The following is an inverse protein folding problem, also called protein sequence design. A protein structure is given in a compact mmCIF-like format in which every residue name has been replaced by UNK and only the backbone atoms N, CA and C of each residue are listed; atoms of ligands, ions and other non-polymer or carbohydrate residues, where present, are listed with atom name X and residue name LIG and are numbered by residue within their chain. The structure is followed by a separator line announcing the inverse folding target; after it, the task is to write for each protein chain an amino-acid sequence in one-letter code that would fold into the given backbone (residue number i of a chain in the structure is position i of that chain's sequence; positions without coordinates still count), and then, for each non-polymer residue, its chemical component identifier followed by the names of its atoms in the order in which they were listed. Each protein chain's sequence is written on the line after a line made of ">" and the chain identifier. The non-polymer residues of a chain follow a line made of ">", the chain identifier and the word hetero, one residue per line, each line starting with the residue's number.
data_IF_893520460057
#
_entry.id   IF_893520460057
#
_cell.length_a   1.000
_cell.length_b   1.000
_cell.length_c   1.000
_cell.angle_alpha   90.00
_cell.angle_beta   90.00
_cell.angle_gamma   90.00
#
_symmetry.space_group_name_H-M   'P 1'
#
loop_
_entity.id
_entity.type
_entity.pdbx_description
1 polymer ?
#
# COMPACT_ATOMS: atom_id res chain seq x y z
N UNK A 1 -22.08 -4.19 73.51
CA UNK A 1 -22.84 -3.31 74.19
C UNK A 1 -21.64 -2.60 74.87
N UNK A 2 -21.95 -1.00 75.42
CA UNK A 2 -21.15 -0.19 75.72
C UNK A 2 -19.61 -0.44 75.72
N UNK A 3 -18.21 0.54 75.43
CA UNK A 3 -17.86 0.85 75.39
C UNK A 3 -17.39 2.25 74.48
N UNK A 4 -16.54 3.40 75.25
CA UNK A 4 -16.52 4.35 76.51
C UNK A 4 -16.16 5.52 75.90
N UNK A 5 -16.56 6.67 76.73
CA UNK A 5 -15.88 8.33 76.59
C UNK A 5 -14.40 8.14 76.88
N UNK A 6 -13.96 8.71 75.47
CA UNK A 6 -13.49 10.27 75.39
C UNK A 6 -12.61 10.79 76.24
N UNK A 7 -11.87 11.11 75.97
CA UNK A 7 -10.31 12.37 76.26
C UNK A 7 -9.53 13.02 75.11
N UNK A 8 -10.17 14.70 75.09
CA UNK A 8 -9.62 15.41 74.55
C UNK A 8 -7.75 15.95 74.66
N UNK A 9 -7.10 16.10 73.00
CA UNK A 9 -5.74 16.88 73.11
C UNK A 9 -6.61 17.30 71.74
N UNK A 10 -6.58 18.78 72.20
CA UNK A 10 -6.54 19.87 71.30
C UNK A 10 -5.61 20.41 70.86
N UNK A 11 -5.23 20.10 69.19
CA UNK A 11 -3.97 21.05 68.95
C UNK A 11 -4.32 22.24 67.59
N UNK A 12 -4.73 23.25 68.46
CA UNK A 12 -4.95 24.36 66.87
C UNK A 12 -3.54 24.57 66.35
N UNK A 13 -3.70 24.74 64.82
CA UNK A 13 -2.27 25.35 64.24
C UNK A 13 -3.65 26.17 62.88
N UNK A 14 -3.56 27.75 62.73
CA UNK A 14 -3.76 28.14 61.80
C UNK A 14 -2.87 27.77 60.81
N UNK A 15 -3.46 28.18 59.45
CA UNK A 15 -2.63 28.17 58.31
C UNK A 15 -3.43 29.02 57.59
N UNK A 16 -2.51 29.92 57.46
CA UNK A 16 -3.20 31.59 56.80
C UNK A 16 -3.38 30.85 54.99
N UNK A 17 -4.10 31.83 54.71
CA UNK A 17 -4.51 32.06 53.20
C UNK A 17 -3.54 32.57 52.37
N UNK A 18 -3.05 31.76 51.36
CA UNK A 18 -2.19 32.70 50.55
C UNK A 18 -2.81 32.38 49.14
N UNK A 19 -3.76 33.45 48.82
CA UNK A 19 -4.00 34.03 47.82
C UNK A 19 -3.12 34.80 46.74
N UNK A 20 -2.57 33.83 45.62
CA UNK A 20 -1.80 34.45 44.64
C UNK A 20 -1.57 34.10 43.46
N UNK A 21 -2.27 34.18 42.77
CA UNK A 21 -1.89 34.32 41.33
C UNK A 21 -0.93 33.54 40.21
N UNK A 22 -1.11 32.58 40.06
CA UNK A 22 -0.57 32.05 39.08
C UNK A 22 -0.65 32.75 37.92
N UNK A 23 0.87 33.35 37.63
CA UNK A 23 0.59 34.37 35.53
C UNK A 23 0.86 32.86 35.24
N UNK A 24 -0.50 32.27 34.84
CA UNK A 24 -0.22 31.81 33.35
C UNK A 24 0.19 33.00 31.92
N UNK A 25 1.54 32.66 32.28
CA UNK A 25 1.63 33.86 30.71
C UNK A 25 0.59 33.49 29.65
N UNK A 26 0.41 33.87 28.41
CA UNK A 26 -0.75 33.58 27.67
C UNK A 26 0.19 32.77 26.38
N UNK A 27 -0.23 31.61 26.84
CA UNK A 27 0.12 30.47 25.94
C UNK A 27 0.55 30.77 24.66
N UNK A 28 2.37 31.17 23.95
CA UNK A 28 2.59 31.74 22.90
C UNK A 28 1.34 30.56 21.64
N UNK A 29 0.90 32.14 21.00
CA UNK A 29 -0.37 32.15 20.21
C UNK A 29 -0.47 31.24 19.15
N UNK A 30 -0.98 29.58 19.36
CA UNK A 30 -0.33 28.51 18.06
C UNK A 30 -0.02 29.10 16.64
N UNK A 31 1.07 29.03 16.12
CA UNK A 31 1.01 29.18 14.89
C UNK A 31 0.39 28.61 13.90
N UNK A 32 0.10 28.12 13.65
CA UNK A 32 -1.04 27.16 12.72
C UNK A 32 -0.31 27.83 11.35
N UNK A 33 -0.05 26.43 10.88
CA UNK A 33 0.21 26.54 8.91
C UNK A 33 0.20 25.70 8.10
N UNK A 34 0.18 25.98 7.04
CA UNK A 34 -0.55 24.81 6.19
C UNK A 34 0.10 23.47 6.28
N UNK A 35 -0.85 22.57 5.75
CA UNK A 35 0.27 21.12 5.61
C UNK A 35 1.17 21.39 4.18
N UNK A 36 2.36 20.67 3.92
CA UNK A 36 2.87 20.73 3.04
C UNK A 36 2.07 19.80 1.46
N UNK A 37 2.03 20.33 0.42
CA UNK A 37 1.29 19.97 -1.20
C UNK A 37 2.03 18.99 -1.73
N UNK A 38 2.65 17.82 -0.94
CA UNK A 38 3.61 17.22 -0.93
C UNK A 38 4.23 16.34 0.15
N UNK A 39 4.52 15.13 0.12
CA UNK A 39 5.16 14.49 1.52
C UNK A 39 6.04 14.30 0.77
N UNK A 40 7.23 15.03 0.24
CA UNK A 40 8.51 15.07 -0.13
C UNK A 40 9.77 14.52 -1.05
N UNK A 41 8.62 13.23 -1.38
CA UNK A 41 9.34 12.43 -2.65
C UNK A 41 10.58 13.12 -3.46
N UNK A 42 11.43 13.16 -4.01
CA UNK A 42 12.28 13.83 -4.97
C UNK A 42 11.57 13.42 -6.01
N UNK A 43 10.97 12.09 -6.81
CA UNK A 43 10.68 11.43 -7.51
C UNK A 43 9.17 11.82 -8.35
N UNK A 44 8.60 12.19 -7.24
CA UNK A 44 6.95 12.42 -7.35
C UNK A 44 6.66 13.71 -6.18
N UNK A 45 7.31 14.93 -6.58
CA UNK A 45 6.97 16.13 -5.45
C UNK A 45 5.99 16.59 -4.71
N UNK A 46 5.34 16.03 -5.36
CA UNK A 46 3.60 16.32 -5.16
C UNK A 46 2.42 15.33 -5.08
N UNK A 47 3.35 14.20 -4.93
CA UNK A 47 2.33 13.10 -4.59
C UNK A 47 2.11 13.15 -2.67
N UNK A 48 1.17 12.92 -2.29
CA UNK A 48 1.11 12.24 -0.89
C UNK A 48 1.26 14.24 -0.80
N UNK A 49 1.11 14.43 0.73
CA UNK A 49 0.87 15.94 1.61
C UNK A 49 1.18 15.76 2.87
N UNK A 50 2.01 16.78 4.11
CA UNK A 50 2.43 16.80 4.49
C UNK A 50 1.61 17.69 5.74
N UNK A 51 2.19 17.50 7.05
CA UNK A 51 1.78 18.12 8.36
C UNK A 51 0.05 17.35 8.55
N UNK A 52 0.00 15.95 8.50
CA UNK A 52 -0.85 14.83 9.03
C UNK A 52 -0.11 13.27 8.97
N UNK A 53 -0.72 12.33 9.52
CA UNK A 53 -0.93 11.05 9.05
C UNK A 53 -2.04 10.47 9.48
N UNK A 54 -2.27 9.59 7.64
CA UNK A 54 -3.26 8.95 7.45
C UNK A 54 -3.41 7.57 9.04
N UNK A 55 -4.67 7.40 9.54
CA UNK A 55 -4.66 6.35 10.30
C UNK A 55 -5.93 5.29 9.39
N UNK A 56 -6.56 5.60 8.47
CA UNK A 56 -7.91 4.77 7.86
C UNK A 56 -8.27 5.94 7.44
N UNK A 57 -8.79 4.72 5.68
CA UNK A 57 -10.07 5.27 4.71
C UNK A 57 -11.28 4.25 5.21
N UNK A 58 -11.94 4.72 5.19
CA UNK A 58 -13.81 3.86 5.59
C UNK A 58 -14.41 4.70 4.08
N UNK A 59 -15.09 4.15 3.24
CA UNK A 59 -15.22 4.58 1.77
C UNK A 59 -16.46 3.94 1.71
N UNK A 60 -17.90 4.32 1.18
CA UNK A 60 -18.92 3.89 0.77
C UNK A 60 -19.15 4.34 -0.19
N UNK A 61 -19.55 3.71 -1.31
CA UNK A 61 -19.34 4.51 -2.77
C UNK A 61 -20.11 3.36 -3.41
N UNK A 62 -20.95 4.19 -4.02
CA UNK A 62 -21.70 3.47 -5.97
C UNK A 62 -20.81 4.10 -6.75
N UNK A 63 -21.21 3.06 -7.54
CA UNK A 63 -20.82 3.02 -9.25
C UNK A 63 -21.92 2.61 -10.26
N UNK A 64 -22.42 3.44 -10.95
CA UNK A 64 -23.51 2.91 -12.19
C UNK A 64 -22.23 3.02 -13.13
N UNK A 65 -21.88 1.44 -14.02
CA UNK A 65 -21.12 1.46 -15.05
C UNK A 65 -21.52 2.21 -16.56
N UNK A 66 -23.30 1.82 -16.11
CA UNK A 66 -24.27 2.36 -17.30
C UNK A 66 -23.73 4.14 -17.70
N UNK A 67 -23.49 4.60 -16.53
CA UNK A 67 -23.58 6.28 -16.55
C UNK A 67 -22.01 6.75 -16.79
N UNK A 68 -20.68 5.44 -16.02
CA UNK A 68 -19.99 5.77 -15.64
C UNK A 68 -19.31 7.25 -14.52
N UNK A 69 -20.68 7.15 -13.69
CA UNK A 69 -20.95 7.47 -12.39
C UNK A 69 -20.49 7.21 -11.15
N UNK A 70 -19.10 7.62 -10.39
CA UNK A 70 -19.14 7.44 -8.92
C UNK A 70 -19.60 8.34 -7.97
N UNK A 71 -20.14 7.87 -7.10
CA UNK A 71 -20.62 8.81 -5.94
C UNK A 71 -20.89 7.92 -4.88
N UNK A 72 -20.46 8.95 -3.32
CA UNK A 72 -20.12 8.02 -2.83
C UNK A 72 -19.46 9.08 -1.22
N UNK A 73 -19.13 8.47 -0.22
CA UNK A 73 -18.62 9.54 0.98
C UNK A 73 -17.15 8.58 1.69
N UNK A 74 -16.61 9.38 1.48
CA UNK A 74 -15.10 9.13 2.33
C UNK A 74 -15.18 9.67 3.60
N UNK A 75 -14.69 8.76 4.72
CA UNK A 75 -14.61 8.79 5.99
C UNK A 75 -12.61 8.96 6.09
N UNK A 76 -12.30 9.83 6.75
CA UNK A 76 -11.12 9.52 6.91
C UNK A 76 -10.82 10.44 8.13
N UNK A 77 -9.68 8.92 8.78
CA UNK A 77 -9.28 8.93 10.29
C UNK A 77 -7.74 9.95 10.02
N UNK A 78 -7.09 10.95 11.02
CA UNK A 78 -5.72 10.95 10.74
C UNK A 78 -5.51 11.41 11.95
N UNK A 79 -4.15 11.74 11.88
CA UNK A 79 -3.19 12.68 13.46
C UNK A 79 -2.41 13.95 12.33
N UNK A 80 -3.17 15.26 13.11
CA UNK A 80 -1.92 16.30 12.80
C UNK A 80 -0.42 15.69 13.14
N UNK A 81 0.93 16.24 12.38
CA UNK A 81 2.06 16.01 12.81
C UNK A 81 2.63 17.52 12.88
N UNK A 82 1.91 18.94 13.00
CA UNK A 82 1.57 19.97 12.97
C UNK A 82 0.68 20.72 13.54
N UNK A 83 0.92 22.03 14.20
CA UNK A 83 -0.41 22.97 14.23
C UNK A 83 -0.95 23.50 12.55
N UNK A 84 -1.97 22.30 12.58
CA UNK A 84 -2.08 22.96 11.19
C UNK A 84 -3.61 24.27 10.72
N UNK A 85 -3.41 24.71 10.16
CA UNK A 85 -4.48 25.57 9.35
C UNK A 85 -4.98 25.24 8.13
N UNK A 86 -5.02 24.40 7.53
CA UNK A 86 -5.45 23.62 6.35
C UNK A 86 -4.43 22.58 5.93
N UNK A 87 -4.62 21.30 5.17
CA UNK A 87 -4.29 20.68 4.54
C UNK A 87 -4.67 20.22 2.93
N UNK A 88 -4.64 18.89 2.85
CA UNK A 88 -4.57 18.68 1.08
C UNK A 88 -4.92 17.10 1.17
N UNK A 89 -5.56 16.63 0.30
CA UNK A 89 -5.92 15.35 -0.45
C UNK A 89 -6.15 15.31 -1.80
N UNK A 90 -4.78 14.17 -2.40
CA UNK A 90 -5.17 14.03 -4.04
C UNK A 90 -6.33 13.10 -4.23
N UNK A 91 -7.16 14.18 -5.14
CA UNK A 91 -8.50 13.65 -5.89
C UNK A 91 -8.54 14.47 -7.31
N UNK A 92 -8.39 13.10 -7.84
CA UNK A 92 -8.46 13.24 -9.92
C UNK A 92 -9.84 13.26 -9.94
N UNK A 93 -10.45 14.11 -11.09
CA UNK A 93 -11.88 13.83 -11.84
C UNK A 93 -12.95 13.74 -10.87
N UNK A 94 -12.69 13.82 -9.92
CA UNK A 94 -14.28 13.74 -9.21
C UNK A 94 -14.10 15.44 -8.38
N UNK A 95 -15.56 16.08 -8.40
CA UNK A 95 -16.09 16.71 -7.09
C UNK A 95 -16.68 16.76 -6.21
N UNK A 96 -15.96 17.26 -4.79
CA UNK A 96 -16.41 17.75 -3.69
C UNK A 96 -17.95 18.01 -3.50
N UNK A 97 -18.98 17.61 -3.06
CA UNK A 97 -20.25 18.32 -2.53
C UNK A 97 -20.19 19.05 -1.29
N UNK A 98 -20.08 18.31 0.02
CA UNK A 98 -19.69 18.71 1.18
C UNK A 98 -18.64 18.16 1.90
N UNK A 99 -17.94 19.15 2.50
CA UNK A 99 -16.80 18.18 3.64
C UNK A 99 -16.99 18.66 5.48
N UNK A 100 -16.66 17.74 5.56
CA UNK A 100 -16.57 18.44 7.20
C UNK A 100 -15.05 17.83 8.08
N UNK A 101 -15.16 18.30 8.93
CA UNK A 101 -13.94 18.09 9.92
C UNK A 101 -13.94 18.64 11.27
N UNK A 102 -14.21 17.09 11.76
CA UNK A 102 -14.65 16.76 13.30
C UNK A 102 -15.99 17.40 13.33
N UNK A 103 -16.96 16.73 12.73
CA UNK A 103 -18.20 17.27 12.26
C UNK A 103 -18.67 18.64 12.17
N UNK A 104 -17.61 19.29 12.13
CA UNK A 104 -17.76 20.75 11.57
C UNK A 104 -17.69 20.94 10.18
N UNK A 105 -18.64 22.08 9.41
CA UNK A 105 -18.16 22.30 7.81
C UNK A 105 -16.86 23.02 7.73
N UNK A 106 -16.38 22.26 6.69
CA UNK A 106 -15.01 23.12 6.21
C UNK A 106 -14.87 23.28 4.95
N UNK A 107 -14.23 24.47 4.21
CA UNK A 107 -13.97 24.85 2.78
C UNK A 107 -13.64 24.12 1.94
N UNK A 108 -13.56 23.26 0.89
CA UNK A 108 -12.95 23.04 -0.16
C UNK A 108 -12.46 23.45 -1.38
N UNK A 109 -12.10 23.41 -1.58
CA UNK A 109 -11.15 24.03 -3.19
C UNK A 109 -10.57 22.92 -3.80
N UNK A 110 -10.38 22.62 -5.20
CA UNK A 110 -9.99 22.00 -6.16
C UNK A 110 -8.49 23.14 -6.89
N UNK A 111 -7.52 22.10 -6.81
CA UNK A 111 -6.49 23.09 -7.49
C UNK A 111 -5.93 21.70 -8.36
N UNK A 112 -6.26 21.75 -9.79
CA UNK A 112 -5.69 20.51 -10.79
C UNK A 112 -6.29 19.08 -9.13
N UNK A 113 -5.33 18.31 -9.31
CA UNK A 113 -5.55 17.13 -8.85
C UNK A 113 -5.45 16.55 -7.18
N UNK A 114 -5.26 17.90 -6.55
CA UNK A 114 -5.33 18.81 -5.22
C UNK A 114 -6.90 19.24 -4.60
N UNK A 115 -7.21 18.89 -3.84
CA UNK A 115 -8.23 19.18 -2.38
C UNK A 115 -8.03 19.90 -1.45
N UNK A 116 -7.79 21.25 -1.60
CA UNK A 116 -7.84 21.45 -0.53
C UNK A 116 -8.67 22.01 0.69
N UNK A 117 -8.18 21.84 1.84
CA UNK A 117 -9.35 21.59 2.80
C UNK A 117 -9.07 22.52 3.92
N UNK A 118 -9.49 23.89 4.24
CA UNK A 118 -9.38 24.10 5.36
C UNK A 118 -10.88 24.40 6.69
N UNK A 119 -10.20 23.88 7.46
CA UNK A 119 -11.17 23.63 8.86
C UNK A 119 -12.02 25.28 9.26
N UNK A 120 -12.70 24.75 10.39
CA UNK A 120 -13.23 26.16 10.89
C UNK A 120 -12.41 25.93 11.84
N UNK A 121 -11.51 25.33 12.30
CA UNK A 121 -10.61 25.45 13.32
C UNK A 121 -9.12 24.93 13.04
N UNK A 122 -8.66 25.78 13.25
CA UNK A 122 -6.81 25.09 13.18
C UNK A 122 -7.01 23.67 13.95
N UNK A 123 -5.96 22.56 13.66
CA UNK A 123 -5.80 21.11 14.37
C UNK A 123 -4.40 21.51 15.02
N UNK A 124 -4.41 20.96 16.68
CA UNK A 124 -3.40 21.39 17.16
C UNK A 124 -2.29 20.22 16.66
N UNK A 125 -0.86 19.78 16.61
CA UNK A 125 0.36 19.06 16.48
C UNK A 125 -0.69 17.88 17.46
N UNK A 126 -0.84 16.38 17.16
CA UNK A 126 -0.92 15.51 17.63
C UNK A 126 -2.29 15.14 18.35
N UNK A 127 -3.02 16.24 17.05
CA UNK A 127 -4.81 15.59 17.62
C UNK A 127 -5.09 14.94 16.49
N UNK A 128 -5.95 13.66 17.18
CA UNK A 128 -6.69 13.26 15.90
C UNK A 128 -7.79 13.58 15.48
N UNK A 129 -8.06 13.86 14.07
CA UNK A 129 -9.40 14.73 13.64
C UNK A 129 -9.98 13.68 12.61
N UNK A 130 -11.05 14.00 12.06
CA UNK A 130 -12.03 13.04 11.05
C UNK A 130 -12.24 14.06 10.02
N UNK A 131 -12.14 13.16 8.43
CA UNK A 131 -12.85 14.42 7.85
C UNK A 131 -13.80 13.29 7.09
N UNK A 132 -15.06 13.85 6.41
CA UNK A 132 -16.09 13.05 5.71
C UNK A 132 -16.19 13.55 4.21
N UNK A 133 -16.01 13.27 3.63
CA UNK A 133 -16.19 13.91 2.00
C UNK A 133 -17.23 13.37 1.45
N UNK A 134 -18.03 13.98 1.06
CA UNK A 134 -19.03 13.62 -0.16
C UNK A 134 -18.76 14.07 -1.20
N UNK A 135 -18.41 13.26 -2.30
CA UNK A 135 -18.25 13.44 -3.71
C UNK A 135 -19.19 12.75 -4.60
N UNK A 136 -18.28 12.86 -5.69
CA UNK A 136 -18.93 12.32 -6.68
C UNK A 136 -18.66 12.72 -8.49
N UNK A 137 -18.28 12.28 -9.77
CA UNK A 137 -18.41 12.76 -10.89
C UNK A 137 -18.23 11.22 -11.80
N UNK A 138 -17.02 11.98 -12.90
CA UNK A 138 -16.78 10.55 -13.77
C UNK A 138 -15.08 10.49 -13.62
N UNK A 139 -14.98 9.06 -12.91
CA UNK A 139 -13.51 8.84 -12.49
C UNK A 139 -12.85 8.40 -13.88
N UNK A 140 -11.70 8.96 -13.90
CA UNK A 140 -11.22 8.74 -15.57
C UNK A 140 -9.39 7.66 -15.10
N UNK A 141 -8.20 7.63 -15.96
CA UNK A 141 -7.17 7.40 -15.56
C UNK A 141 -6.61 8.89 -15.45
N UNK A 142 -5.16 8.56 -14.61
CA UNK A 142 -4.56 10.05 -13.96
C UNK A 142 -3.63 9.44 -15.43
N UNK A 143 -3.60 11.00 -16.33
CA UNK A 143 -2.42 11.31 -17.08
C UNK A 143 -0.99 11.19 -16.73
N UNK A 144 0.23 10.38 -16.54
CA UNK A 144 1.37 10.36 -16.05
C UNK A 144 1.94 10.40 -17.65
N UNK A 145 3.18 11.36 -18.26
CA UNK A 145 3.72 11.47 -19.22
C UNK A 145 5.06 10.77 -19.41
N UNK A 146 5.75 10.49 -17.93
CA UNK A 146 6.64 9.53 -17.70
C UNK A 146 6.22 8.01 -18.05
N UNK A 147 5.73 7.65 -17.18
CA UNK A 147 5.23 6.19 -17.07
C UNK A 147 4.39 5.32 -17.74
N UNK A 148 3.19 6.34 -18.51
CA UNK A 148 1.83 6.08 -18.65
C UNK A 148 0.74 6.60 -17.55
N UNK A 149 -0.41 6.63 -18.17
CA UNK A 149 -1.60 6.79 -17.67
C UNK A 149 -2.10 5.59 -16.55
N UNK A 150 -2.50 5.45 -15.33
CA UNK A 150 -2.51 4.65 -14.38
C UNK A 150 -4.03 4.99 -13.83
N UNK A 151 -4.83 4.26 -12.61
CA UNK A 151 -6.00 4.64 -12.53
C UNK A 151 -7.10 3.95 -12.61
N UNK A 152 -8.41 4.63 -12.91
CA UNK A 152 -9.51 4.32 -12.98
C UNK A 152 -9.79 4.01 -14.43
N UNK A 153 -9.71 2.64 -15.11
CA UNK A 153 -9.89 2.06 -16.25
C UNK A 153 -11.34 1.50 -16.43
N UNK A 154 -12.48 2.77 -17.03
CA UNK A 154 -13.80 2.23 -17.17
C UNK A 154 -13.86 1.05 -18.68
N UNK A 155 -14.60 0.09 -18.28
CA UNK A 155 -15.37 -0.60 -19.50
C UNK A 155 -16.63 -0.13 -19.69
N UNK A 156 -17.48 -1.38 -20.89
CA UNK A 156 -19.03 -1.31 -21.10
C UNK A 156 -19.57 -2.00 -19.79
N UNK A 157 -19.30 -2.61 -19.11
CA UNK A 157 -19.46 -3.75 -17.91
C UNK A 157 -19.25 -3.50 -16.76
N UNK A 158 -18.38 -2.43 -16.74
CA UNK A 158 -17.46 -1.97 -15.21
C UNK A 158 -16.60 -1.01 -15.09
N UNK A 159 -15.38 -1.48 -13.91
CA UNK A 159 -14.40 -0.40 -14.33
C UNK A 159 -13.16 -1.69 -13.25
N UNK A 160 -12.24 -0.93 -13.57
CA UNK A 160 -10.61 -1.65 -12.49
C UNK A 160 -10.24 -0.17 -11.68
N UNK A 161 -9.82 0.00 -10.80
CA UNK A 161 -8.98 0.84 -10.04
C UNK A 161 -7.75 0.26 -10.15
N UNK A 162 -6.50 0.54 -10.91
CA UNK A 162 -5.44 -0.04 -10.78
C UNK A 162 -4.26 0.64 -11.37
N UNK A 163 -2.68 0.79 -10.61
CA UNK A 163 -1.46 1.49 -11.22
C UNK A 163 -0.83 1.89 -9.81
N UNK A 164 0.46 2.02 -9.93
CA UNK A 164 1.89 2.36 -9.53
C UNK A 164 2.48 3.25 -10.24
N UNK A 165 3.11 3.88 -9.82
CA UNK A 165 3.17 4.71 -8.50
C UNK A 165 1.11 5.47 -8.08
N UNK A 166 0.63 5.72 -9.05
CA UNK A 166 -0.46 6.28 -8.71
C UNK A 166 -1.73 5.79 -9.24
N UNK A 167 -2.62 5.53 -8.90
CA UNK A 167 -4.27 4.91 -9.02
C UNK A 167 -4.98 5.26 -8.39
N UNK A 168 -5.19 5.17 -6.42
CA UNK A 168 -6.32 6.31 -5.78
C UNK A 168 -6.70 6.82 -5.77
N UNK A 169 -6.12 8.23 -6.19
CA UNK A 169 -6.48 9.23 -6.31
C UNK A 169 -8.04 9.62 -7.35
N UNK A 170 -7.56 8.50 -8.31
CA UNK A 170 -8.18 8.46 -9.46
C UNK A 170 -9.95 8.16 -8.85
N UNK A 171 -10.41 7.29 -7.72
CA UNK A 171 -11.70 6.73 -6.93
C UNK A 171 -11.91 7.62 -5.54
N UNK A 172 -10.52 7.57 -4.82
CA UNK A 172 -11.09 8.19 -3.57
C UNK A 172 -10.06 9.51 -3.65
N UNK A 173 -10.53 10.54 -2.33
CA UNK A 173 -9.54 11.53 -1.73
C UNK A 173 -8.47 10.80 -0.91
N UNK A 174 -7.22 10.94 -1.31
CA UNK A 174 -5.83 9.95 -0.73
C UNK A 174 -4.87 10.59 0.00
N UNK A 175 -3.94 10.50 0.71
CA UNK A 175 -2.64 11.06 0.63
C UNK A 175 -1.73 10.38 -0.31
N UNK A 176 -1.67 10.06 -1.55
CA UNK A 176 -1.39 9.59 -2.32
C UNK A 176 0.41 9.56 -2.44
N UNK A 177 0.56 8.05 -1.49
CA UNK A 177 2.02 8.01 -1.62
C UNK A 177 2.41 6.84 -0.54
N UNK A 178 3.50 5.99 -0.76
CA UNK A 178 3.65 4.88 -0.03
C UNK A 178 4.49 5.31 1.48
N UNK A 179 4.48 6.31 1.42
CA UNK A 179 5.00 6.71 2.95
C UNK A 179 4.16 7.05 3.89
N UNK A 180 2.88 7.13 3.80
CA UNK A 180 1.04 7.57 4.47
C UNK A 180 0.56 6.33 4.14
N UNK A 181 0.75 4.95 4.96
CA UNK A 181 0.15 4.02 4.97
C UNK A 181 -1.02 4.03 5.98
N UNK A 182 -2.33 3.34 5.71
CA UNK A 182 -3.41 3.57 6.30
C UNK A 182 -4.21 2.29 6.46
N UNK A 183 -5.01 2.10 7.20
CA UNK A 183 -6.40 0.72 7.19
C UNK A 183 -7.23 1.49 6.14
N UNK A 184 -8.22 0.47 5.73
CA UNK A 184 -8.62 0.59 4.32
C UNK A 184 -10.23 -0.15 4.68
N UNK A 185 -11.28 0.16 4.29
CA UNK A 185 -12.53 -0.20 4.45
C UNK A 185 -13.06 0.58 3.05
N UNK A 186 -13.82 -0.75 2.56
CA UNK A 186 -14.72 -0.65 1.24
C UNK A 186 -16.20 -1.00 1.32
N UNK A 187 -17.00 -0.04 1.00
CA UNK A 187 -18.41 -0.64 1.09
C UNK A 187 -18.81 -0.10 -0.54
N UNK A 188 -19.11 -1.23 -1.45
CA UNK A 188 -18.78 -0.59 -3.27
C UNK A 188 -20.55 -0.96 -3.21
N UNK A 189 -21.39 -0.22 -3.59
CA UNK A 189 -22.07 -0.14 -4.36
C UNK A 189 -22.62 -0.78 -6.11
N UNK A 190 -22.79 -1.52 -6.82
CA UNK A 190 -22.98 -1.98 -8.01
C UNK A 190 -24.04 -2.13 -8.13
N UNK A 191 -24.62 -1.94 -9.68
CA UNK A 191 -26.45 -3.20 -10.02
C UNK A 191 -25.93 -4.81 -9.69
N UNK A 192 -27.12 -4.94 -9.71
CA UNK A 192 -27.20 -6.30 -9.42
C UNK A 192 -26.44 -7.48 -10.68
N UNK A 193 -26.09 -8.35 -10.36
CA UNK A 193 -25.53 -9.12 -11.36
C UNK A 193 -24.08 -9.05 -12.01
N UNK A 194 -23.50 -7.99 -11.17
CA UNK A 194 -22.00 -7.06 -11.20
C UNK A 194 -21.38 -7.38 -10.06
N UNK A 195 -20.03 -7.87 -9.97
CA UNK A 195 -19.30 -8.43 -9.18
C UNK A 195 -18.44 -7.26 -8.77
N UNK A 196 -18.15 -6.66 -7.33
CA UNK A 196 -17.59 -5.35 -7.14
C UNK A 196 -15.77 -6.25 -5.89
N UNK A 197 -15.17 -6.50 -6.90
CA UNK A 197 -13.84 -7.16 -5.89
C UNK A 197 -12.91 -6.13 -5.44
N UNK A 198 -12.69 -6.17 -4.37
CA UNK A 198 -11.38 -5.72 -3.32
C UNK A 198 -10.06 -6.21 -2.76
N UNK A 199 -9.72 -5.80 -1.89
CA UNK A 199 -8.63 -5.86 -1.02
C UNK A 199 -8.82 -6.36 0.64
N UNK A 200 -8.14 -7.18 0.88
CA UNK A 200 -8.41 -7.30 2.69
C UNK A 200 -9.73 -8.57 2.52
N UNK A 201 -10.27 -8.60 3.79
CA UNK A 201 -10.99 -9.42 4.35
C UNK A 201 -12.56 -9.45 3.54
N UNK A 202 -13.15 -10.30 2.92
CA UNK A 202 -14.64 -10.20 2.05
C UNK A 202 -15.49 -10.15 3.65
N UNK A 203 -16.29 -9.05 3.74
CA UNK A 203 -17.05 -8.88 4.27
C UNK A 203 -18.57 -9.29 4.14
N UNK A 204 -19.74 -9.56 4.26
CA UNK A 204 -21.23 -9.38 3.98
C UNK A 204 -21.76 -8.54 3.33
N UNK A 205 -22.68 -9.15 2.22
CA UNK A 205 -22.64 -8.89 0.80
C UNK A 205 -24.34 -8.42 0.78
N UNK A 206 -25.21 -7.56 0.39
CA UNK A 206 -26.52 -6.64 0.48
C UNK A 206 -26.89 -6.37 -0.77
N UNK A 207 -27.86 -6.78 -0.46
CA UNK A 207 -28.68 -6.42 -2.25
C UNK A 207 -30.13 -5.45 -1.65
N UNK A 208 -30.28 -4.62 -2.34
CA UNK A 208 -31.61 -3.71 -1.76
C UNK A 208 -32.01 -2.84 -3.26
N UNK A 209 -33.08 -2.87 -3.81
CA UNK A 209 -33.79 -1.93 -5.19
C UNK A 209 -32.85 -2.21 -6.45
N UNK A 210 -32.32 -3.43 -6.59
CA UNK A 210 -31.45 -3.73 -8.29
C UNK A 210 -30.09 -3.16 -7.85
N UNK A 211 -29.47 -3.35 -6.73
CA UNK A 211 -27.94 -3.04 -6.31
C UNK A 211 -27.59 -3.91 -5.49
N UNK A 212 -26.11 -4.28 -5.73
CA UNK A 212 -25.82 -5.11 -4.49
C UNK A 212 -24.61 -4.47 -3.99
N UNK A 213 -24.00 -4.28 -2.68
CA UNK A 213 -22.96 -3.31 -1.87
C UNK A 213 -22.26 -4.79 -1.40
N UNK A 214 -20.83 -4.49 -2.25
CA UNK A 214 -19.71 -5.78 -1.56
C UNK A 214 -18.97 -4.72 -0.67
N UNK A 215 -18.54 -5.33 0.47
CA UNK A 215 -18.12 -5.29 1.44
C UNK A 215 -16.50 -5.58 1.93
N UNK A 216 -15.43 -5.15 1.98
CA UNK A 216 -13.91 -5.16 1.98
C UNK A 216 -13.55 -4.43 3.39
N UNK A 217 -12.73 -4.86 4.13
CA UNK A 217 -11.49 -4.73 5.09
C UNK A 217 -10.40 -5.12 5.51
N UNK A 218 -9.10 -4.14 4.85
CA UNK A 218 -7.76 -4.59 5.16
C UNK A 218 -7.55 -3.53 6.26
N UNK A 219 -7.15 -4.53 7.65
CA UNK A 219 -6.67 -3.79 9.02
C UNK A 219 -5.34 -3.87 8.96
N UNK A 220 -4.21 -4.37 8.22
CA UNK A 220 -3.11 -3.83 8.04
C UNK A 220 -2.86 -2.74 7.21
N UNK A 221 -2.20 -1.86 7.40
CA UNK A 221 -1.83 -0.15 7.08
C UNK A 221 -1.00 -0.56 5.55
N UNK A 222 -1.93 -0.22 4.39
CA UNK A 222 -1.82 -0.32 3.26
C UNK A 222 -0.69 0.88 2.65
N UNK A 223 -0.04 1.11 1.41
CA UNK A 223 0.56 2.19 0.49
C UNK A 223 -0.70 2.60 0.02
N UNK A 224 -0.66 3.88 -0.47
CA UNK A 224 -2.24 3.58 -1.54
C UNK A 224 -2.49 3.28 -2.62
N UNK A 225 -1.61 3.32 -3.53
CA UNK A 225 -1.25 2.65 -4.49
C UNK A 225 -1.77 1.21 -4.45
N UNK A 226 -1.75 0.36 -3.79
CA UNK A 226 -2.13 -1.13 -3.22
C UNK A 226 -3.41 -1.05 -3.41
N UNK A 227 -4.45 -0.09 -2.92
CA UNK A 227 -6.03 0.03 -2.76
C UNK A 227 -6.04 -0.49 -4.50
N UNK A 228 -7.47 -1.36 -4.82
CA UNK A 228 -7.98 -1.89 -5.66
C UNK A 228 -9.53 -1.94 -5.60
N UNK A 229 -10.36 -1.45 -7.40
CA UNK A 229 -11.32 -2.03 -7.07
C UNK A 229 -11.63 -2.77 -8.62
N UNK A 230 -12.22 -3.62 -8.03
CA UNK A 230 -12.43 -4.23 -9.69
C UNK A 230 -13.66 -4.89 -9.81
N UNK A 231 -14.80 -4.26 -10.60
CA UNK A 231 -16.25 -4.34 -11.15
C UNK A 231 -16.62 -4.72 -12.58
N UNK A 232 -17.39 -5.70 -12.34
CA UNK A 232 -17.27 -6.54 -14.06
C UNK A 232 -17.98 -7.58 -13.53
N UNK A 233 -18.50 -8.66 -14.80
CA UNK A 233 -18.86 -10.37 -14.38
C UNK A 233 -17.83 -10.91 -14.02
N UNK A 234 -17.95 -11.64 -13.00
CA UNK A 234 -16.53 -12.71 -12.44
C UNK A 234 -17.53 -13.51 -11.68
N UNK A 235 -16.12 -15.20 -12.30
CA UNK A 235 -16.74 -15.56 -11.27
C UNK A 235 -15.95 -15.94 -9.98
N UNK A 236 -16.19 -15.95 -8.74
CA UNK A 236 -15.84 -15.74 -8.04
C UNK A 236 -15.48 -16.74 -7.32
N UNK A 237 -14.55 -17.23 -6.85
CA UNK A 237 -14.30 -18.27 -5.92
C UNK A 237 -13.62 -17.85 -4.34
N UNK A 238 -14.51 -18.48 -3.47
CA UNK A 238 -14.30 -18.14 -2.17
C UNK A 238 -14.04 -19.27 -1.24
N UNK A 239 -12.61 -19.16 -0.64
CA UNK A 239 -12.40 -20.88 0.19
C UNK A 239 -11.58 -19.74 1.59
N UNK A 240 -11.10 -21.14 1.99
CA UNK A 240 -10.25 -20.66 3.28
C UNK A 240 -8.58 -21.06 3.06
N UNK A 241 -7.54 -20.27 3.56
CA UNK A 241 -6.19 -20.97 3.68
C UNK A 241 -5.46 -20.40 4.74
N UNK A 242 -4.71 -21.80 5.14
CA UNK A 242 -4.11 -21.51 6.77
C UNK A 242 -5.14 -20.35 7.85
N UNK A 243 -6.56 -20.42 7.87
CA UNK A 243 -7.72 -20.39 8.20
C UNK A 243 -8.05 -19.10 8.52
N UNK A 244 -7.85 -18.38 7.14
CA UNK A 244 -7.64 -17.21 6.05
C UNK A 244 -8.66 -17.11 5.14
N UNK A 245 -9.68 -16.17 4.80
CA UNK A 245 -10.53 -16.25 3.84
C UNK A 245 -9.54 -16.20 2.41
N UNK A 246 -9.32 -16.96 1.51
CA UNK A 246 -8.89 -16.72 0.58
C UNK A 246 -9.93 -16.57 -0.87
N UNK A 247 -10.07 -15.28 -1.98
CA UNK A 247 -10.94 -15.16 -2.94
C UNK A 247 -10.01 -14.89 -3.89
N UNK A 248 -10.46 -15.95 -4.88
CA UNK A 248 -9.57 -15.62 -6.48
C UNK A 248 -10.68 -15.19 -7.54
N UNK A 249 -10.77 -14.61 -7.86
CA UNK A 249 -11.55 -14.08 -9.35
C UNK A 249 -11.01 -14.35 -10.82
N UNK A 250 -11.94 -15.26 -11.44
CA UNK A 250 -11.15 -14.62 -13.18
C UNK A 250 -12.67 -14.33 -13.72
N UNK A 251 -12.72 -13.79 -15.10
CA UNK A 251 -13.76 -13.15 -15.94
C UNK A 251 -14.45 -13.82 -16.07
N UNK A 252 -15.89 -13.79 -16.20
CA UNK A 252 -16.68 -14.97 -16.36
C UNK A 252 -16.77 -15.39 -17.92
N UNK A 253 -15.72 -14.40 -18.83
CA UNK A 253 -15.85 -14.62 -20.10
C UNK A 253 -14.55 -15.88 -20.33
N UNK A 254 -13.79 -16.28 -18.99
CA UNK A 254 -13.06 -16.96 -19.54
C UNK A 254 -13.22 -18.07 -19.11
N UNK A 255 -12.62 -19.32 -19.50
CA UNK A 255 -12.99 -21.05 -19.26
C UNK A 255 -12.90 -21.10 -17.73
N UNK A 256 -13.75 -22.06 -17.10
CA UNK A 256 -13.76 -22.03 -15.45
C UNK A 256 -11.80 -22.99 -15.07
N UNK A 257 -11.78 -23.67 -16.10
CA UNK A 257 -10.16 -24.52 -16.16
C UNK A 257 -8.86 -23.43 -16.79
N UNK A 258 -9.33 -22.32 -17.23
CA UNK A 258 -8.70 -21.53 -17.66
C UNK A 258 -7.30 -21.88 -17.51
N UNK A 259 -5.98 -21.23 -17.72
CA UNK A 259 -4.75 -21.25 -17.21
C UNK A 259 -4.77 -20.49 -16.10
N UNK A 260 -5.00 -19.19 -16.47
CA UNK A 260 -5.22 -18.28 -15.71
C UNK A 260 -5.81 -18.11 -14.11
N UNK A 261 -6.74 -19.10 -14.22
CA UNK A 261 -7.59 -19.63 -13.04
C UNK A 261 -6.83 -20.59 -12.02
N UNK A 262 -6.10 -21.79 -13.12
CA UNK A 262 -4.87 -22.54 -12.45
C UNK A 262 -3.94 -21.85 -11.25
N UNK A 263 -3.22 -20.97 -12.11
CA UNK A 263 -1.94 -20.88 -11.96
C UNK A 263 -2.77 -19.66 -10.04
N UNK A 264 -3.37 -18.89 -10.59
CA UNK A 264 -4.20 -18.30 -9.19
C UNK A 264 -5.07 -18.88 -8.23
N UNK A 265 -5.08 -20.41 -8.51
CA UNK A 265 -5.53 -21.25 -7.91
C UNK A 265 -4.61 -21.64 -7.00
N UNK A 266 -3.25 -21.86 -7.67
CA UNK A 266 -1.94 -21.97 -6.45
C UNK A 266 -1.41 -20.82 -5.48
N UNK A 267 -2.34 -19.86 -5.34
CA UNK A 267 -2.03 -19.11 -4.54
C UNK A 267 -1.57 -19.33 -2.90
N UNK A 268 -2.45 -20.04 -2.26
CA UNK A 268 -2.01 -20.60 -0.71
C UNK A 268 -0.94 -21.82 -0.79
N UNK A 269 -0.85 -22.41 -1.69
CA UNK A 269 0.36 -23.14 -1.88
C UNK A 269 1.82 -22.16 -2.40
N UNK A 270 2.16 -21.16 -2.81
CA UNK A 270 2.79 -20.50 -3.26
C UNK A 270 3.02 -19.27 -2.53
N UNK A 271 2.05 -18.90 -1.16
CA UNK A 271 2.15 -18.31 -0.18
C UNK A 271 3.21 -19.26 0.94
N UNK A 272 2.38 -20.23 1.31
CA UNK A 272 3.47 -21.56 2.13
C UNK A 272 4.83 -21.55 1.57
N UNK A 273 4.75 -21.41 0.76
CA UNK A 273 6.71 -21.66 0.35
C UNK A 273 7.29 -20.39 0.52
N UNK A 274 6.43 -19.21 0.32
CA UNK A 274 7.14 -17.90 0.05
C UNK A 274 7.55 -17.59 1.75
N UNK A 275 6.32 -18.22 2.86
CA UNK A 275 6.61 -17.77 4.13
C UNK A 275 7.67 -18.78 5.03
N UNK A 276 8.48 -19.32 4.33
CA UNK A 276 9.08 -20.46 4.45
C UNK A 276 10.82 -19.55 4.30
N UNK A 277 10.40 -18.59 3.69
CA UNK A 277 11.95 -18.17 3.41
C UNK A 277 11.43 -16.91 3.72
N UNK A 278 10.56 -15.75 3.95
CA UNK A 278 10.61 -14.14 4.09
C UNK A 278 9.64 -14.75 5.79
N UNK A 279 9.42 -15.50 6.34
CA UNK A 279 7.93 -15.34 7.53
C UNK A 279 6.90 -15.85 7.35
N UNK A 280 6.07 -15.72 8.11
CA UNK A 280 4.86 -15.57 7.88
C UNK A 280 3.98 -14.52 7.49
N UNK A 281 3.15 -14.80 6.75
CA UNK A 281 2.32 -14.16 5.46
C UNK A 281 1.65 -12.77 6.41
N UNK A 282 1.50 -12.10 5.75
CA UNK A 282 1.63 -10.96 6.45
C UNK A 282 -0.08 -10.06 6.61
N UNK A 283 -0.56 -10.74 5.68
CA UNK A 283 -2.08 -9.90 6.34
C UNK A 283 -3.34 -10.89 6.28
N UNK A 284 -4.42 -10.84 6.68
CA UNK A 284 -5.31 -11.36 6.84
C UNK A 284 -6.44 -12.30 6.09
N UNK A 285 -5.92 -12.01 4.93
CA UNK A 285 -6.50 -12.56 3.39
C UNK A 285 -5.82 -12.49 2.16
N UNK A 286 -6.03 -13.89 1.57
CA UNK A 286 -5.52 -14.04 0.58
C UNK A 286 -6.12 -13.91 -0.73
N UNK A 287 -5.69 -14.04 -2.21
CA UNK A 287 -6.44 -14.16 -3.28
C UNK A 287 -5.52 -14.21 -4.69
N UNK A 288 -6.21 -13.32 -5.86
CA UNK A 288 -5.79 -13.19 -7.25
C UNK A 288 -7.03 -12.73 -7.89
N UNK A 289 -7.16 -11.57 -8.68
CA UNK A 289 -7.83 -11.36 -9.16
C UNK A 289 -7.41 -11.10 -11.04
N UNK A 290 -7.85 -11.81 -12.15
CA UNK A 290 -7.47 -11.71 -13.34
C UNK A 290 -8.32 -10.46 -14.14
N UNK A 291 -7.50 -9.84 -14.64
CA UNK A 291 -8.16 -8.84 -15.37
C UNK A 291 -8.32 -9.09 -16.70
N UNK A 292 -9.44 -8.73 -17.84
CA UNK A 292 -9.49 -9.33 -19.04
C UNK A 292 -9.83 -7.86 -20.03
N UNK A 293 -8.69 -6.88 -19.44
CA UNK A 293 -8.75 -6.02 -20.50
C UNK A 293 -7.16 -5.70 -21.18
N UNK A 294 -6.79 -5.92 -22.35
CA UNK A 294 -5.74 -5.69 -23.21
C UNK A 294 -5.26 -3.86 -22.81
N UNK A 295 -5.41 -3.11 -22.16
CA UNK A 295 -5.26 -2.34 -21.99
C UNK A 295 -3.76 -2.50 -20.47
N UNK A 296 -4.16 -3.15 -19.94
CA UNK A 296 -3.42 -3.90 -18.29
C UNK A 296 -2.46 -5.34 -19.11
N UNK A 297 -1.75 -4.64 -18.99
CA UNK A 297 -0.14 -5.27 -19.41
C UNK A 297 0.80 -5.83 -18.34
N UNK A 298 0.70 -5.47 -17.50
CA UNK A 298 1.20 -5.69 -16.78
C UNK A 298 0.08 -6.46 -15.11
N UNK A 299 1.18 -6.81 -14.37
CA UNK A 299 0.10 -7.36 -13.16
C UNK A 299 0.81 -6.43 -11.51
N UNK A 300 -0.30 -6.42 -10.68
CA UNK A 300 0.38 -5.50 -9.81
C UNK A 300 -0.21 -6.36 -8.31
N UNK A 301 0.49 -5.98 -7.28
CA UNK A 301 0.46 -6.77 -6.00
C UNK A 301 -0.17 -6.21 -4.70
N UNK A 302 -1.54 -5.99 -5.61
CA UNK A 302 -2.45 -5.25 -4.49
C UNK A 302 -3.00 -5.92 -3.74
N UNK A 303 -2.78 -5.28 -2.38
CA UNK A 303 -2.50 -5.65 -0.90
C UNK A 303 -3.35 -6.90 -0.77
N UNK A 304 -3.25 -8.36 -0.40
CA UNK A 304 -3.78 -9.33 -0.03
C UNK A 304 -4.36 -10.30 -0.98
N UNK A 305 -4.72 -9.41 -2.30
CA UNK A 305 -5.15 -9.86 -3.57
C UNK A 305 -4.35 -9.96 -4.77
N UNK A 306 -3.24 -9.74 -5.17
CA UNK A 306 -2.91 -8.98 -6.06
C UNK A 306 -4.06 -9.45 -7.64
N UNK A 307 -3.62 -8.60 -8.85
CA UNK A 307 -3.97 -8.51 -9.73
C UNK A 307 -3.50 -8.65 -11.00
N UNK A 308 -3.99 -9.69 -12.16
CA UNK A 308 -3.20 -10.03 -13.11
C UNK A 308 -4.18 -9.63 -13.94
N UNK A 309 -2.87 -9.08 -15.23
CA UNK A 309 -3.53 -8.71 -16.57
C UNK A 309 -3.71 -10.48 -17.34
N UNK A 310 -4.73 -10.47 -18.15
CA UNK A 310 -5.24 -11.57 -19.21
C UNK A 310 -3.86 -11.98 -19.82
N UNK A 311 -2.69 -11.07 -20.17
CA UNK A 311 -1.97 -10.90 -21.11
C UNK A 311 -0.71 -12.12 -20.31
N UNK A 312 -0.22 -12.37 -19.20
CA UNK A 312 0.44 -13.15 -18.44
C UNK A 312 0.02 -15.13 -18.47
N UNK A 313 -1.24 -14.74 -18.85
CA UNK A 313 -1.74 -16.31 -18.95
C UNK A 313 -2.30 -17.01 -20.52
N UNK A 314 -1.44 -15.70 -21.88
CA UNK A 314 -2.05 -16.38 -23.01
C UNK A 314 -0.94 -17.49 -23.59
N UNK A 315 0.06 -18.10 -22.83
CA UNK A 315 0.91 -18.66 -23.49
C UNK A 315 1.32 -20.19 -22.49
N UNK A 316 0.03 -20.59 -21.45
CA UNK A 316 -0.49 -20.96 -20.47
C UNK A 316 -0.21 -20.75 -19.02
N UNK A 317 -0.36 -21.85 -18.04
CA UNK A 317 0.28 -21.74 -16.42
C UNK A 317 1.24 -20.69 -16.49
N UNK A 318 1.50 -19.60 -15.64
CA UNK A 318 2.23 -18.64 -15.15
C UNK A 318 2.28 -18.43 -13.65
N UNK A 319 2.94 -19.93 -13.39
CA UNK A 319 2.99 -19.64 -11.14
C UNK A 319 4.38 -18.73 -11.25
N UNK A 320 5.20 -18.50 -11.65
CA UNK A 320 6.03 -17.54 -11.77
C UNK A 320 5.91 -16.36 -11.44
N UNK A 321 4.63 -15.56 -12.22
CA UNK A 321 3.70 -14.16 -11.86
C UNK A 321 3.33 -14.13 -10.68
N UNK A 322 2.39 -15.38 -10.59
CA UNK A 322 1.93 -15.61 -9.03
C UNK A 322 2.57 -15.58 -7.96
N UNK A 323 4.35 -16.25 -7.86
CA UNK A 323 5.14 -16.15 -6.79
C UNK A 323 5.89 -14.59 -6.69
N UNK A 324 5.83 -14.02 -8.02
CA UNK A 324 6.12 -12.34 -8.11
C UNK A 324 5.38 -11.67 -7.20
N UNK A 325 4.07 -11.41 -8.07
CA UNK A 325 3.10 -10.89 -7.26
C UNK A 325 2.69 -11.26 -5.52
N UNK A 326 3.08 -12.46 -5.25
CA UNK A 326 2.86 -13.11 -4.02
C UNK A 326 3.83 -12.28 -2.71
N UNK A 327 5.29 -12.48 -2.86
CA UNK A 327 6.58 -12.40 -2.91
C UNK A 327 6.23 -10.36 -2.31
N UNK A 328 5.91 -9.79 -3.06
CA UNK A 328 5.33 -8.59 -3.07
C UNK A 328 4.87 -8.37 -1.57
N UNK A 329 3.56 -8.93 -1.26
CA UNK A 329 3.42 -8.48 0.43
C UNK A 329 4.15 -8.89 1.07
N UNK A 330 5.33 -9.17 1.27
CA UNK A 330 6.26 -8.68 2.17
C UNK A 330 7.07 -7.43 1.88
N UNK A 331 7.58 -7.59 0.09
CA UNK A 331 8.34 -6.73 -0.10
C UNK A 331 7.87 -5.61 -1.29
N UNK A 332 7.01 -4.49 -0.83
CA UNK A 332 6.42 -3.48 -1.39
C UNK A 332 4.97 -3.02 0.00
N UNK A 333 4.20 -4.43 0.38
CA UNK A 333 2.88 -4.31 0.65
C UNK A 333 3.41 -3.94 2.30
N UNK A 334 3.72 -5.09 2.68
CA UNK A 334 4.15 -4.81 4.32
C UNK A 334 5.48 -3.97 4.83
N UNK A 335 6.40 -4.02 4.02
CA UNK A 335 7.51 -3.24 3.91
C UNK A 335 7.58 -2.44 2.78
N UNK A 336 6.73 -1.30 3.01
CA UNK A 336 6.53 -0.38 1.68
C UNK A 336 7.70 0.20 1.95
N UNK A 337 8.13 1.49 0.87
CA UNK A 337 9.17 2.31 0.58
C UNK A 337 8.93 3.47 1.05
N UNK A 338 10.09 4.02 1.54
CA UNK A 338 10.06 5.44 2.41
C UNK A 338 10.02 6.37 0.80
N UNK A 339 10.69 5.99 -0.13
CA UNK A 339 10.87 7.34 -1.55
C UNK A 339 10.87 6.23 -2.75
N UNK A 340 10.04 6.68 -3.94
CA UNK A 340 10.36 5.63 -5.29
C UNK A 340 11.32 5.57 -5.68
N UNK A 341 12.26 6.03 -5.16
CA UNK A 341 14.28 5.72 -5.65
C UNK A 341 14.48 4.59 -5.40
N UNK A 342 13.71 3.58 -4.35
CA UNK A 342 14.36 2.78 -3.73
C UNK A 342 13.44 1.55 -4.40
N UNK A 343 12.75 1.52 -5.16
CA UNK A 343 12.08 0.40 -5.83
C UNK A 343 12.58 -0.42 -6.50
N UNK A 344 14.14 -0.83 -6.17
CA UNK A 344 14.55 -2.07 -6.46
C UNK A 344 14.19 -3.22 -4.98
N UNK A 345 14.37 -3.06 -3.81
CA UNK A 345 13.48 -3.14 -2.43
C UNK A 345 12.63 -4.02 -3.05
N UNK A 346 11.28 -3.83 -3.71
CA UNK A 346 10.38 -4.26 -3.72
C UNK A 346 10.59 -5.57 -4.80
N UNK A 347 10.58 -4.74 -6.20
CA UNK A 347 10.80 -5.33 -7.49
C UNK A 347 12.05 -6.54 -7.56
N UNK A 348 12.86 -6.18 -6.85
CA UNK A 348 14.76 -7.10 -7.11
C UNK A 348 14.02 -8.58 -5.90
N UNK A 349 13.40 -8.26 -4.70
CA UNK A 349 13.17 -8.75 -4.29
C UNK A 349 11.77 -10.36 -4.64
N UNK A 350 10.86 -9.20 -5.06
CA UNK A 350 9.73 -10.41 -6.11
C UNK A 350 10.78 -11.49 -7.36
N UNK A 351 11.58 -10.55 -8.24
CA UNK A 351 12.54 -11.08 -9.18
C UNK A 351 13.08 -12.10 -8.29
N UNK A 352 13.57 -11.95 -7.22
CA UNK A 352 14.09 -13.06 -6.56
C UNK A 352 13.61 -14.19 -5.87
N UNK A 353 12.69 -13.96 -5.86
CA UNK A 353 11.37 -14.78 -5.21
C UNK A 353 10.70 -16.01 -6.04
N UNK A 354 10.80 -15.55 -7.69
CA UNK A 354 10.57 -16.05 -8.88
C UNK A 354 11.54 -17.37 -9.13
N UNK A 355 12.98 -17.04 -8.71
CA UNK A 355 13.89 -17.98 -8.90
C UNK A 355 13.85 -18.93 -7.51
N UNK A 356 13.92 -18.41 -6.57
CA UNK A 356 13.32 -19.09 -5.58
C UNK A 356 12.21 -20.60 -5.61
N UNK A 357 10.85 -19.97 -6.25
CA UNK A 357 9.53 -20.86 -6.83
C UNK A 357 10.32 -21.69 -7.77
N UNK A 358 10.88 -21.56 -8.90
CA UNK A 358 11.02 -22.11 -9.90
C UNK A 358 12.43 -23.28 -9.22
N UNK A 359 13.15 -23.08 -8.36
CA UNK A 359 14.00 -24.41 -7.67
C UNK A 359 13.09 -24.82 -7.47
N UNK A 360 12.11 -24.24 -6.25
CA UNK A 360 10.65 -25.27 -5.93
C UNK A 360 10.24 -26.37 -7.04
N UNK A 361 9.51 -26.02 -7.74
CA UNK A 361 8.51 -26.45 -8.64
C UNK A 361 9.29 -27.07 -9.52
N UNK A 362 10.14 -26.19 -10.36
CA UNK A 362 10.84 -26.99 -11.59
C UNK A 362 12.28 -27.46 -11.36
N UNK A 363 12.54 -27.69 -10.18
CA UNK A 363 14.29 -28.01 -9.96
C UNK A 363 15.13 -27.35 -10.67
N UNK A 364 14.72 -26.29 -11.11
CA UNK A 364 16.03 -24.95 -11.92
C UNK A 364 16.71 -24.39 -10.43
N UNK A 365 18.06 -24.46 -10.42
CA UNK A 365 18.68 -23.97 -9.49
C UNK A 365 18.90 -22.32 -9.30
N UNK A 366 18.66 -21.82 -8.63
CA UNK A 366 18.79 -20.81 -8.46
C UNK A 366 19.89 -19.99 -8.76
N UNK A 367 21.28 -20.71 -8.92
CA UNK A 367 21.82 -20.26 -9.59
C UNK A 367 21.99 -20.18 -11.37
N UNK A 368 21.04 -20.78 -11.72
CA UNK A 368 21.39 -21.09 -13.12
C UNK A 368 20.16 -19.70 -13.80
N UNK A 369 19.27 -19.37 -13.13
CA UNK A 369 18.15 -18.14 -13.05
C UNK A 369 18.92 -17.24 -13.06
N UNK A 370 20.35 -16.76 -12.36
CA UNK A 370 20.87 -15.59 -11.64
C UNK A 370 21.66 -15.59 -13.30
N UNK A 371 22.68 -16.68 -13.08
CA UNK A 371 23.90 -16.60 -14.58
C UNK A 371 23.35 -16.69 -15.85
N UNK A 372 21.71 -17.04 -15.99
CA UNK A 372 21.28 -16.62 -17.18
C UNK A 372 20.89 -15.34 -17.67
N UNK A 373 20.45 -14.38 -16.21
CA UNK A 373 20.31 -13.35 -16.41
C UNK A 373 21.51 -12.32 -16.37
N UNK A 374 22.52 -12.83 -15.35
CA UNK A 374 23.77 -11.84 -15.52
C UNK A 374 24.80 -11.80 -16.63
N UNK A 375 24.49 -13.03 -17.94
CA UNK A 375 24.93 -13.00 -18.72
C UNK A 375 24.81 -12.33 -20.33
N UNK A 376 23.40 -11.91 -20.02
CA UNK A 376 22.47 -11.49 -21.09
C UNK A 376 21.98 -9.87 -20.62
N UNK A 377 22.46 -9.78 -19.33
CA UNK A 377 21.49 -8.23 -19.09
C UNK A 377 22.94 -7.09 -19.35
N UNK A 378 22.20 -6.07 -19.63
CA UNK A 378 23.41 -4.55 -19.87
C UNK A 378 23.31 -3.90 -18.31
N UNK A 379 24.59 -4.00 -17.90
CA UNK A 379 24.80 -3.36 -16.52
C UNK A 379 25.00 -1.65 -16.57
N UNK A 380 24.32 -1.17 -17.99
CA UNK A 380 24.96 0.69 -18.36
C UNK A 380 23.35 1.31 -17.17
N UNK A 381 22.61 0.63 -16.82
CA UNK A 381 21.64 1.25 -16.10
C UNK A 381 21.34 0.60 -14.24
N UNK A 382 21.74 1.42 -13.31
CA UNK A 382 21.82 1.48 -12.12
C UNK A 382 20.71 1.15 -11.58
N UNK A 383 20.18 -0.05 -10.29
CA UNK A 383 19.07 -0.12 -9.96
C UNK A 383 18.80 1.00 -8.73
N UNK A 384 19.63 1.64 -7.93
CA UNK A 384 19.11 2.36 -6.88
C UNK A 384 19.43 3.68 -6.96
N UNK A 385 19.15 4.24 -8.25
CA UNK A 385 18.49 4.83 -8.44
C UNK A 385 18.21 5.35 -10.45
N UNK A 386 17.10 4.76 -10.35
CA UNK A 386 16.90 4.86 -11.92
C UNK A 386 16.34 5.84 -12.61
N UNK A 387 15.94 6.98 -11.83
CA UNK A 387 15.03 7.66 -12.00
C UNK A 387 13.27 7.64 -12.22
N UNK A 388 12.55 8.76 -12.60
CA UNK A 388 10.88 8.41 -12.68
C UNK A 388 11.06 7.73 -13.80
N UNK A 389 11.64 7.91 -15.57
CA UNK A 389 11.51 7.08 -16.48
C UNK A 389 11.80 6.08 -16.53
N UNK A 390 12.77 5.07 -15.23
CA UNK A 390 12.95 3.86 -15.45
C UNK A 390 12.65 3.25 -14.05
N UNK A 391 11.60 3.92 -13.33
CA UNK A 391 11.42 3.20 -12.17
C UNK A 391 10.81 1.49 -12.11
N UNK A 392 10.25 1.50 -13.42
CA UNK A 392 9.90 0.17 -13.59
C UNK A 392 10.36 -0.34 -14.81
N UNK A 393 11.70 -0.10 -15.15
CA UNK A 393 12.82 -0.51 -15.83
C UNK A 393 13.36 -2.18 -15.82
N UNK A 394 13.87 -2.47 -16.44
CA UNK A 394 14.74 -4.23 -16.49
C UNK A 394 15.88 -4.23 -15.30
N UNK A 395 16.51 -2.51 -15.20
CA UNK A 395 17.30 -2.61 -13.73
C UNK A 395 16.88 -3.22 -12.86
N UNK A 396 15.78 -2.34 -12.35
CA UNK A 396 14.88 -2.24 -11.15
C UNK A 396 14.79 -3.74 -10.66
N UNK A 397 14.26 -4.77 -11.74
CA UNK A 397 13.89 -5.95 -11.61
C UNK A 397 15.05 -6.91 -11.81
N UNK A 398 15.77 -7.24 -13.06
CA UNK A 398 16.78 -8.66 -12.78
C UNK A 398 17.84 -7.39 -12.30
N UNK A 399 18.32 -6.58 -12.47
CA UNK A 399 19.81 -6.23 -11.60
C UNK A 399 19.43 -5.90 -9.73
N UNK A 400 18.03 -5.96 -9.64
CA UNK A 400 17.88 -5.60 -8.17
C UNK A 400 17.86 -7.04 -8.07
N UNK A 401 17.05 -8.75 -8.17
CA UNK A 401 17.59 -9.35 -8.62
C UNK A 401 18.58 -10.67 -8.11
N UNK A 402 19.30 -9.49 -9.19
CA UNK A 402 20.70 -10.13 -9.03
C UNK A 402 21.60 -9.71 -7.99
N UNK A 403 20.74 -8.69 -7.41
CA UNK A 403 21.87 -8.03 -6.24
C UNK A 403 21.64 -8.82 -5.04
N UNK A 404 20.09 -9.24 -5.00
CA UNK A 404 19.80 -9.70 -3.76
C UNK A 404 20.38 -11.61 -4.08
N UNK A 405 20.80 -12.19 -4.91
CA UNK A 405 21.35 -13.17 -4.67
C UNK A 405 23.39 -12.77 -4.99
N UNK A 406 23.67 -11.69 -5.30
CA UNK A 406 24.68 -11.78 -4.95
C UNK A 406 25.16 -11.48 -3.73
N UNK A 407 24.47 -10.57 -2.74
CA UNK A 407 24.28 -10.19 -0.99
C UNK A 407 24.10 -11.57 -0.49
N UNK A 408 23.48 -12.86 -0.96
CA UNK A 408 23.16 -14.12 -0.39
C UNK A 408 24.81 -14.67 -0.89
N UNK A 409 25.14 -14.54 -1.58
CA UNK A 409 26.78 -15.24 -2.14
C UNK A 409 27.70 -14.41 -1.13
N UNK A 410 27.43 -12.96 -1.03
CA UNK A 410 28.68 -12.26 0.11
C UNK A 410 28.56 -12.48 0.96
N UNK A 411 27.40 -12.14 1.89
CA UNK A 411 27.04 -12.92 3.47
C UNK A 411 26.77 -14.59 3.85
N UNK A 412 26.45 -15.14 2.78
CA UNK A 412 26.23 -16.54 3.07
C UNK A 412 24.93 -16.47 3.48
N UNK A 413 24.39 -18.01 3.27
CA UNK A 413 23.08 -19.27 3.19
C UNK A 413 22.63 -18.25 4.67
N UNK A 414 23.46 -18.57 5.96
CA UNK A 414 22.63 -18.72 7.20
C UNK A 414 22.38 -17.09 7.44
N UNK A 415 23.25 -15.84 7.29
CA UNK A 415 23.06 -14.20 7.33
C UNK A 415 21.88 -14.36 6.59
N UNK A 416 22.15 -14.97 5.03
CA UNK A 416 21.11 -14.44 4.19
C UNK A 416 19.57 -14.57 4.50
N UNK A 417 19.63 -15.93 5.47
CA UNK A 417 18.51 -16.52 5.54
C UNK A 417 17.62 -15.21 7.07
N UNK A 418 18.13 -14.80 7.97
CA UNK A 418 17.64 -14.47 8.79
C UNK A 418 17.82 -12.71 8.49
N UNK A 419 18.96 -11.95 7.64
CA UNK A 419 18.35 -10.92 6.89
C UNK A 419 16.67 -10.72 6.17
N UNK A 420 16.46 -11.76 5.29
CA UNK A 420 15.14 -11.99 4.82
C UNK A 420 14.23 -12.06 5.63
N UNK A 421 13.94 -12.90 6.82
CA UNK A 421 13.17 -13.02 8.00
C UNK A 421 13.37 -12.12 9.11
N UNK A 422 13.97 -11.30 9.46
CA UNK A 422 13.94 -10.06 10.20
C UNK A 422 14.21 -8.92 9.47
N UNK A 423 14.55 -8.49 8.31
CA UNK A 423 13.95 -7.27 7.01
C UNK A 423 12.47 -7.64 7.74
N UNK A 424 11.33 -8.38 7.16
CA UNK A 424 10.11 -8.46 7.35
C UNK A 424 9.61 -7.95 8.53
N UNK A 425 10.24 -8.98 9.20
CA UNK A 425 9.71 -8.79 11.01
C UNK A 425 9.77 -7.58 11.89
N UNK A 426 11.24 -6.89 11.24
CA UNK A 426 11.59 -5.34 11.97
C UNK A 426 10.87 -4.21 11.22
N UNK A 427 10.00 -4.27 10.03
CA UNK A 427 9.80 -3.47 9.33
C UNK A 427 8.55 -3.63 8.82
N UNK A 428 7.76 -4.49 9.27
CA UNK A 428 6.32 -4.91 9.37
C UNK A 428 5.13 -3.45 9.54
N UNK A 429 4.53 -4.02 8.55
CA UNK A 429 3.41 -2.53 8.47
C UNK A 429 3.93 -1.36 8.21
N UNK A 430 5.13 -0.98 7.93
CA UNK A 430 5.76 0.37 8.25
C UNK A 430 6.28 0.74 6.41
N UNK A 431 7.59 1.54 6.80
CA UNK A 431 8.34 2.51 5.55
C UNK A 431 9.90 1.61 6.14
N UNK A 432 10.83 1.42 4.43
CA UNK A 432 12.07 1.49 4.89
C UNK A 432 12.81 1.80 3.44
N UNK A 433 14.26 1.78 3.46
CA UNK A 433 14.72 2.16 2.53
C UNK A 433 16.19 1.43 2.12
N UNK A 434 16.45 1.82 1.19
CA UNK A 434 17.92 1.41 1.24
C UNK A 434 19.00 1.03 1.97
N UNK A 435 19.33 2.83 2.57
CA UNK A 435 20.06 2.64 3.87
C UNK A 435 19.77 1.47 4.98
N UNK A 436 18.63 0.98 5.44
CA UNK A 436 17.92 0.18 6.21
C UNK A 436 18.30 -0.93 6.16
N UNK A 437 18.30 -1.36 5.05
CA UNK A 437 18.77 -2.96 4.44
C UNK A 437 20.27 -3.24 4.71
N UNK A 438 20.42 -1.90 4.06
CA UNK A 438 22.34 -2.07 3.97
C UNK A 438 22.60 -2.14 5.32
N UNK A 439 22.26 -1.52 6.55
CA UNK A 439 22.65 -1.35 7.94
C UNK A 439 21.99 -2.74 8.51
N UNK A 440 21.20 -3.37 8.29
CA UNK A 440 20.59 -4.87 8.53
C UNK A 440 21.99 -5.75 7.73
N UNK A 441 22.18 -5.95 6.87
CA UNK A 441 22.69 -6.72 6.09
C UNK A 441 24.10 -6.99 6.79
N UNK A 442 24.75 -5.54 7.00
CA UNK A 442 25.86 -5.65 7.80
C UNK A 442 25.90 -5.74 8.90
N UNK A 443 24.65 -5.10 9.72
CA UNK A 443 24.77 -5.65 11.12
C UNK A 443 24.42 -7.36 11.69
N UNK A 444 23.82 -8.16 10.50
CA UNK A 444 23.62 -9.58 10.51
C UNK A 444 24.88 -10.11 10.07
N UNK A 445 25.71 -9.79 9.14
CA UNK A 445 26.70 -10.60 8.27
C UNK A 445 28.13 -10.38 9.08
N UNK A 446 28.05 -9.01 9.86
CA UNK A 446 29.67 -8.52 10.44
C UNK A 446 30.86 -8.14 9.46
N UNK A 447 30.04 -7.78 7.73
CA UNK A 447 31.23 -7.53 6.91
C UNK A 447 30.31 -5.83 6.98
N UNK A 448 31.67 -5.18 6.64
CA UNK A 448 30.92 -3.99 5.46
C UNK A 448 30.57 -4.18 4.38
N UNK A 449 29.61 -3.37 3.91
CA UNK A 449 28.87 -3.78 2.30
C UNK A 449 28.69 -2.54 1.80
N UNK A 450 29.64 -1.42 2.13
CA UNK A 450 29.59 -0.38 1.24
C UNK A 450 29.89 -0.60 -0.05
N UNK A 451 31.40 -0.63 -0.32
CA UNK A 451 31.44 -1.37 -1.47
C UNK A 451 30.74 -1.97 -2.55
N UNK A 452 30.19 -2.89 -1.76
CA UNK A 452 29.84 -3.78 -2.46
C UNK A 452 28.18 -3.29 -3.24
N UNK A 453 27.30 -2.71 -2.16
CA UNK A 453 26.27 -2.08 -2.34
C UNK A 453 26.54 -0.58 -3.45
N UNK A 454 27.39 -0.34 -3.52
CA UNK A 454 28.27 0.85 -4.76
C UNK A 454 28.09 0.31 -6.02
N UNK A 455 28.87 -1.25 -6.20
CA UNK A 455 29.17 -1.79 -7.26
C UNK A 455 27.71 -2.60 -7.91
N UNK A 456 26.78 -2.60 -6.97
CA UNK A 456 25.30 -3.45 -7.20
C UNK A 456 24.02 -2.22 -7.81
N UNK A 457 24.12 -1.61 -7.26
CA UNK A 457 22.96 -0.42 -6.89
C UNK A 457 23.22 0.52 -7.86
N UNK A 458 24.31 1.14 -7.73
CA UNK A 458 24.95 2.66 -8.48
C UNK A 458 25.74 2.27 -9.03
N UNK A 459 27.11 1.28 -9.60
CA UNK A 459 28.13 1.19 -10.80
C UNK A 459 27.37 1.46 -11.73
N UNK A 460 27.68 1.54 -13.02
CA UNK A 460 27.37 0.97 -14.31
C UNK A 460 28.51 0.25 -15.33
N UNK A 461 29.07 -0.80 -14.10
CA UNK A 461 29.89 -1.76 -15.05
C UNK A 461 29.37 -3.46 -14.24
N UNK A 462 29.76 -3.67 -15.14
CA UNK A 462 29.37 -5.22 -14.76
C UNK A 462 30.48 -5.59 -13.47
N UNK A 463 29.48 -5.97 -12.44
CA UNK A 463 30.23 -6.24 -11.01
C UNK A 463 30.43 -7.55 -10.50
N UNK A 464 31.50 -8.22 -9.82
CA UNK A 464 31.96 -9.39 -9.82
C UNK A 464 31.04 -10.35 -8.63
N UNK A 465 30.65 -11.01 -8.85
CA UNK A 465 29.64 -12.09 -7.96
C UNK A 465 30.13 -13.10 -6.89
#
# INVERSE_FOLDING_TARGET
>A
MRAALAGLASLTLALAGCTASGKDGPEPAKNFSPGADGIGDPYFPKYGNGGYDVAGYDLNLRYDPAKGHLSGTATITATATQDLSRFDFDLAHLTTAEVTVDGRAATAKQDGNELVITPAAGIVNGKPFTVVIDYAGTPAQIANKTLGDGGWLRSDTGAVALGQPESASSWFPVNDHPADKATFKLAMTVPDGVEALSIGVPGPTSTADGWTTWRWTENSPLASYLSTVVIGQYRVTTSTHDGKPMVTAVPASMAADSDAAKSIGRTGEIADFLATKFGPYPFDAYGGIVVDDTRIRYALETQSRPAYGRAFFQNGENDTVVAHELAHQWFGDSVALEKWQDIWLNEGFATYAEWLWQEHDENLPVRESFERTYNSFDFAQAPGDPGVAKLFGGAVYDRGGMTVYALRRKIGDEAFGKLLTTWTSEHRDGNADTADMIKLAERLSGQDLGKFFQDWLYGTSKPTY
#
